data_IF_643574158494
#
_entry.id   IF_643574158494
#
_cell.length_a   1.000
_cell.length_b   1.000
_cell.length_c   1.000
_cell.angle_alpha   90.00
_cell.angle_beta   90.00
_cell.angle_gamma   90.00
#
_symmetry.space_group_name_H-M   'P 1'
#
loop_
_entity.id
_entity.type
_entity.pdbx_description
1 polymer ?
#
# COMPACT_ATOMS: atom_id res chain seq x y z
N UNK A 1 5.86 -2.45 17.27
CA UNK A 1 6.68 -2.62 16.06
C UNK A 1 6.27 -1.48 14.79
N UNK A 2 6.74 -0.87 14.36
CA UNK A 2 6.65 0.34 13.14
C UNK A 2 7.25 -0.12 11.96
N UNK A 3 6.37 -0.60 10.57
CA UNK A 3 6.55 -1.19 9.34
C UNK A 3 6.65 0.51 8.51
N UNK A 4 8.00 0.33 7.86
CA UNK A 4 8.96 1.23 6.80
C UNK A 4 8.19 0.82 5.20
N UNK A 5 6.91 1.38 4.65
CA UNK A 5 6.98 1.18 3.11
C UNK A 5 8.09 1.36 2.44
N UNK A 6 8.17 0.33 1.05
CA UNK A 6 9.44 0.58 0.34
C UNK A 6 8.44 1.78 -1.11
N UNK A 7 8.41 2.91 -0.69
CA UNK A 7 7.49 3.32 -2.10
C UNK A 7 8.59 3.19 -3.38
N UNK A 8 9.74 2.87 -3.57
CA UNK A 8 10.24 2.50 -4.59
C UNK A 8 9.29 1.06 -5.26
N UNK A 9 9.34 0.44 -4.11
CA UNK A 9 9.32 -0.91 -4.75
C UNK A 9 7.21 -0.82 -5.00
N UNK A 10 6.58 -0.27 -4.18
CA UNK A 10 5.58 0.46 -4.96
C UNK A 10 4.99 0.71 -6.17
N UNK A 11 6.38 1.64 -6.76
CA UNK A 11 5.97 2.60 -8.00
C UNK A 11 6.84 1.67 -8.73
N UNK A 12 7.27 0.93 -8.56
CA UNK A 12 8.19 -0.39 -9.63
C UNK A 12 6.77 -1.03 -9.88
N UNK A 13 6.18 -1.50 -8.69
CA UNK A 13 5.14 -2.97 -9.36
C UNK A 13 3.62 -1.95 -10.10
N UNK A 14 3.75 -0.72 -9.77
CA UNK A 14 2.92 0.20 -10.75
C UNK A 14 3.22 0.13 -12.05
N UNK A 15 4.10 0.06 -12.14
CA UNK A 15 4.59 0.14 -13.65
C UNK A 15 4.59 -0.73 -14.02
N UNK A 16 4.91 -1.94 -13.38
CA UNK A 16 4.65 -3.61 -13.87
C UNK A 16 3.25 -3.66 -13.94
N UNK A 17 2.60 -3.24 -13.31
CA UNK A 17 1.03 -3.67 -13.44
C UNK A 17 0.57 -3.09 -14.78
N UNK A 18 0.88 -2.37 -14.91
CA UNK A 18 0.40 -0.75 -15.85
C UNK A 18 1.15 -1.43 -17.40
N UNK A 19 2.17 -1.94 -17.38
CA UNK A 19 3.02 -2.31 -18.77
C UNK A 19 1.70 -4.02 -18.99
N UNK A 20 1.69 -4.93 -17.46
CA UNK A 20 1.00 -5.89 -17.95
C UNK A 20 -0.53 -5.74 -18.48
N UNK A 21 -0.90 -4.74 -18.24
CA UNK A 21 -2.45 -4.32 -18.51
C UNK A 21 -2.38 -3.98 -20.18
N UNK A 22 -1.34 -3.09 -20.36
CA UNK A 22 -1.05 -3.11 -21.91
C UNK A 22 -0.62 -3.85 -23.04
N UNK A 23 0.10 -5.04 -22.56
CA UNK A 23 -0.08 -6.41 -23.22
C UNK A 23 -0.89 -7.05 -23.23
N UNK A 24 -1.24 -6.90 -22.51
CA UNK A 24 -2.70 -7.95 -22.62
C UNK A 24 -4.28 -7.14 -23.10
N UNK A 25 -4.13 -5.64 -23.10
CA UNK A 25 -5.20 -5.48 -23.78
C UNK A 25 -5.03 -4.89 -25.45
N UNK A 26 -5.91 -4.51 -26.47
CA UNK A 26 -5.97 -4.17 -27.28
C UNK A 26 -5.76 -2.40 -27.33
N UNK A 27 -5.44 -2.14 -25.89
CA UNK A 27 -5.61 -0.73 -26.03
C UNK A 27 -3.51 -0.31 -26.04
N UNK A 28 -3.19 0.02 -27.17
CA UNK A 28 -1.31 0.50 -27.23
C UNK A 28 -0.69 1.20 -26.54
N UNK A 29 -1.55 1.90 -25.44
CA UNK A 29 -1.01 2.82 -24.30
C UNK A 29 -0.58 2.88 -23.08
N UNK A 30 0.47 3.11 -22.52
CA UNK A 30 0.17 2.87 -21.34
C UNK A 30 -0.28 3.78 -20.43
N UNK A 31 -0.94 2.78 -19.33
CA UNK A 31 -1.91 3.87 -18.70
C UNK A 31 -1.02 4.94 -17.57
N UNK A 32 0.35 4.55 -17.19
CA UNK A 32 1.27 5.48 -16.70
C UNK A 32 2.43 5.54 -17.12
N UNK A 33 3.22 6.23 -17.57
CA UNK A 33 4.67 6.66 -17.79
C UNK A 33 5.04 7.00 -16.83
N UNK A 34 6.79 7.56 -16.84
CA UNK A 34 7.86 7.66 -15.94
C UNK A 34 7.46 9.56 -15.62
N UNK A 35 7.04 10.31 -16.34
CA UNK A 35 6.86 11.66 -16.66
C UNK A 35 5.83 12.01 -15.45
N UNK A 36 4.58 10.64 -15.41
CA UNK A 36 3.69 10.67 -14.64
C UNK A 36 3.75 10.52 -12.71
N UNK A 37 5.30 10.31 -12.84
CA UNK A 37 5.41 9.46 -11.28
C UNK A 37 5.44 10.81 -10.40
N UNK A 38 5.51 11.66 -10.63
CA UNK A 38 5.09 13.25 -9.56
C UNK A 38 3.80 12.84 -9.09
N UNK A 39 2.89 13.05 -10.02
CA UNK A 39 1.55 12.91 -9.45
C UNK A 39 1.00 11.73 -8.78
N UNK A 40 1.64 10.48 -9.24
CA UNK A 40 1.62 9.60 -8.64
C UNK A 40 1.73 9.35 -6.97
N UNK A 41 3.01 10.18 -6.73
CA UNK A 41 3.18 10.53 -5.39
C UNK A 41 2.40 10.74 -4.30
N UNK A 42 1.54 11.87 -5.22
CA UNK A 42 0.28 12.05 -3.87
C UNK A 42 -0.67 11.37 -4.13
N UNK A 43 -1.30 10.75 -5.11
CA UNK A 43 -1.82 9.47 -4.92
C UNK A 43 -2.04 8.21 -4.03
N UNK A 44 -0.53 8.41 -3.92
CA UNK A 44 -0.27 7.18 -2.91
C UNK A 44 -0.25 7.36 -1.68
N UNK A 45 0.27 8.55 -1.53
CA UNK A 45 -0.49 8.89 0.29
C UNK A 45 -1.58 9.84 0.09
N UNK A 46 -2.72 10.27 -0.52
CA UNK A 46 -4.15 9.87 -0.49
C UNK A 46 -4.36 8.29 0.00
N UNK A 47 -4.17 7.51 -0.93
CA UNK A 47 -4.53 6.10 -0.76
C UNK A 47 -3.88 5.13 0.23
N UNK A 48 -2.90 5.46 0.62
CA UNK A 48 -2.37 5.52 2.16
C UNK A 48 -2.82 5.72 3.25
N UNK A 49 -3.73 6.72 3.31
CA UNK A 49 -4.15 7.54 4.32
C UNK A 49 -5.21 7.24 4.28
N UNK A 50 -6.32 6.90 2.77
CA UNK A 50 -7.11 6.21 2.93
C UNK A 50 -7.45 4.20 3.71
N UNK A 51 -6.77 3.80 3.27
CA UNK A 51 -5.82 2.27 3.67
C UNK A 51 -5.63 2.64 5.46
N UNK A 52 -5.23 3.69 6.19
CA UNK A 52 -4.97 3.89 7.56
C UNK A 52 -6.47 4.41 8.23
N UNK A 53 -7.21 4.94 7.81
CA UNK A 53 -8.18 4.69 8.02
C UNK A 53 -9.29 3.58 7.96
N UNK A 54 -9.37 3.02 6.87
CA UNK A 54 -9.78 1.63 7.09
C UNK A 54 -9.55 0.55 7.29
N UNK A 55 -8.33 1.23 7.93
CA UNK A 55 -7.21 0.26 8.88
C UNK A 55 -7.34 0.20 10.49
N UNK A 56 -8.27 1.37 10.69
CA UNK A 56 -8.48 1.87 12.25
C UNK A 56 -9.16 1.17 13.08
N UNK A 57 -8.02 1.38 14.69
CA UNK A 57 -8.32 -0.12 15.52
C UNK A 57 -7.73 -0.88 15.28
N UNK A 58 -6.48 -1.61 14.32
CA UNK A 58 -5.94 -1.85 14.30
C UNK A 58 -4.34 -1.37 14.26
N UNK A 59 -4.62 -0.15 13.47
CA UNK A 59 -3.35 0.67 13.23
C UNK A 59 -2.95 1.65 14.66
N UNK A 60 -1.93 1.76 15.14
CA UNK A 60 -1.68 2.14 16.37
C UNK A 60 -0.83 3.97 15.72
N UNK A 61 0.10 4.09 15.62
CA UNK A 61 0.82 5.18 14.71
C UNK A 61 0.24 4.74 12.85
N UNK A 62 0.40 6.10 12.62
CA UNK A 62 0.96 6.24 10.73
C UNK A 62 1.56 7.54 10.95
N UNK A 63 2.76 7.65 9.97
CA UNK A 63 3.35 8.50 9.83
C UNK A 63 3.39 8.62 8.22
N UNK A 64 3.33 9.60 7.61
CA UNK A 64 3.10 10.04 6.30
C UNK A 64 4.20 11.64 6.00
N UNK A 65 5.46 11.24 5.87
CA UNK A 65 6.40 11.84 5.41
C UNK A 65 6.05 13.46 4.51
N UNK A 66 5.59 14.36 5.42
CA UNK A 66 4.79 15.43 4.62
C UNK A 66 5.73 16.45 4.06
N UNK A 67 7.13 16.38 3.96
CA UNK A 67 8.54 17.08 3.52
C UNK A 67 7.93 17.23 1.95
N UNK A 68 7.11 17.82 1.75
CA UNK A 68 6.46 17.78 -0.07
C UNK A 68 8.12 18.48 -0.64
N UNK A 69 8.30 17.59 -1.36
CA UNK A 69 9.47 17.85 -2.37
C UNK A 69 8.60 19.00 -3.03
N UNK A 70 9.44 20.44 -3.45
CA UNK A 70 8.63 21.91 -4.10
C UNK A 70 8.24 21.42 -5.65
N UNK A 71 7.23 21.34 -5.94
CA UNK A 71 6.72 21.26 -6.96
C UNK A 71 7.24 21.65 -8.14
N UNK A 72 8.04 22.59 -8.00
CA UNK A 72 8.43 23.08 -8.94
C UNK A 72 9.91 22.44 -9.47
N UNK A 73 10.69 21.65 -8.73
CA UNK A 73 11.75 21.25 -8.75
C UNK A 73 11.33 19.87 -9.77
N UNK A 74 12.14 19.65 -10.52
CA UNK A 74 12.06 18.42 -11.40
C UNK A 74 12.05 16.85 -10.50
N UNK A 75 11.05 16.00 -10.66
CA UNK A 75 11.31 15.20 -9.72
C UNK A 75 12.53 13.92 -9.97
N UNK A 76 13.08 14.12 -8.43
CA UNK A 76 14.18 13.27 -8.54
C UNK A 76 13.77 11.93 -7.66
N UNK A 77 14.58 10.97 -8.24
CA UNK A 77 14.10 9.33 -8.08
C UNK A 77 14.37 9.59 -6.65
N UNK A 78 15.52 10.42 -6.36
CA UNK A 78 16.31 10.03 -4.49
C UNK A 78 15.83 10.81 -3.63
N UNK A 79 14.71 11.21 -3.97
CA UNK A 79 13.90 12.14 -2.67
C UNK A 79 13.17 10.84 -2.06
N UNK A 80 13.36 10.20 -1.03
CA UNK A 80 12.39 9.16 -0.45
C UNK A 80 11.40 9.70 -0.30
N UNK A 81 9.86 8.83 -0.33
CA UNK A 81 8.86 9.31 0.24
C UNK A 81 8.73 8.05 1.58
N UNK A 82 8.42 8.45 2.43
CA UNK A 82 8.25 7.64 3.79
C UNK A 82 6.66 7.40 4.09
N UNK A 83 6.75 6.55 4.32
CA UNK A 83 5.14 5.68 4.64
C UNK A 83 5.47 4.85 5.46
N UNK A 84 4.89 5.00 6.93
CA UNK A 84 5.28 4.51 7.92
C UNK A 84 4.25 3.89 8.64
N UNK A 85 3.84 2.84 9.20
CA UNK A 85 3.01 2.34 10.00
C UNK A 85 3.26 1.27 11.19
N UNK A 86 2.86 1.95 12.08
CA UNK A 86 3.18 1.25 13.43
C UNK A 86 0.97 -0.03 13.68
N UNK A 87 1.35 -0.76 14.04
CA UNK A 87 0.49 -2.12 14.00
C UNK A 87 0.35 -2.11 15.58
N UNK A 88 -1.03 -2.20 15.69
CA UNK A 88 -1.38 -3.02 17.11
C UNK A 88 -0.70 -4.11 17.45
N UNK A 89 -0.14 -4.76 18.66
CA UNK A 89 0.28 -6.05 19.29
C UNK A 89 1.24 -6.63 17.94
N UNK A 90 1.61 -5.64 17.50
CA UNK A 90 3.64 -6.62 16.52
C UNK A 90 3.81 -6.68 17.23
N UNK A 91 4.65 -6.82 18.61
CA UNK A 91 5.32 -7.13 19.02
C UNK A 91 5.58 -8.65 19.24
N UNK A 92 4.38 -9.54 18.78
CA UNK A 92 4.34 -10.70 18.77
C UNK A 92 4.48 -11.80 17.43
N UNK A 93 4.76 -10.53 16.45
CA UNK A 93 4.84 -10.72 14.72
C UNK A 93 6.13 -11.54 14.68
N UNK A 94 6.28 -12.38 14.16
CA UNK A 94 7.43 -13.28 13.47
C UNK A 94 7.26 -12.37 12.61
N UNK A 95 9.12 -12.54 12.30
CA UNK A 95 10.18 -11.45 10.77
C UNK A 95 9.03 -12.08 9.86
N UNK A 96 8.94 -13.46 9.15
CA UNK A 96 7.62 -13.68 8.08
C UNK A 96 6.65 -13.23 8.17
N UNK A 97 5.60 -13.03 9.33
CA UNK A 97 4.41 -12.39 9.37
C UNK A 97 4.64 -11.07 8.81
N UNK A 98 5.89 -10.07 9.47
CA UNK A 98 5.89 -8.63 9.62
C UNK A 98 6.44 -8.29 7.84
N UNK A 99 7.21 -9.36 7.50
CA UNK A 99 7.53 -8.90 5.83
C UNK A 99 5.84 -9.44 4.87
N UNK A 100 5.19 -10.06 4.87
CA UNK A 100 3.91 -10.40 5.00
C UNK A 100 3.17 -9.31 4.87
N UNK A 101 2.96 -8.85 5.99
CA UNK A 101 2.21 -7.79 6.32
C UNK A 101 2.98 -6.50 5.39
N UNK A 102 3.70 -6.30 5.34
CA UNK A 102 4.44 -5.02 4.87
C UNK A 102 3.70 -5.38 3.14
N UNK A 103 4.33 -6.14 2.65
CA UNK A 103 4.27 -6.45 1.27
C UNK A 103 2.77 -6.50 1.09
N UNK A 104 1.73 -6.85 1.19
CA UNK A 104 0.33 -6.80 1.71
C UNK A 104 -0.23 -5.50 0.94
N UNK A 105 0.36 -4.04 2.74
CA UNK A 105 0.18 -3.22 2.71
C UNK A 105 0.77 -2.51 1.41
N UNK A 106 2.06 -2.53 0.82
CA UNK A 106 2.96 -1.97 -0.26
C UNK A 106 1.94 -2.16 -1.64
N UNK A 107 1.67 -3.94 -1.71
CA UNK A 107 1.01 -3.95 -2.75
C UNK A 107 -1.00 -3.45 -2.62
N UNK A 108 -1.68 -2.94 -1.53
CA UNK A 108 -3.03 -2.18 -1.65
C UNK A 108 -2.26 -1.18 -1.72
N UNK A 109 -1.00 -0.38 -1.78
CA UNK A 109 -1.36 0.68 -1.92
C UNK A 109 -0.66 1.36 -3.35
N UNK A 110 -0.06 -0.29 -3.94
CA UNK A 110 0.02 0.11 -5.47
C UNK A 110 -1.31 -0.15 -6.33
N UNK A 111 -1.70 -1.29 -6.02
CA UNK A 111 -3.38 -1.73 -6.85
C UNK A 111 -4.16 -0.10 -6.55
N UNK A 112 -4.45 0.71 -5.28
CA UNK A 112 -5.30 2.10 -5.02
C UNK A 112 -4.62 2.94 -6.04
N UNK A 113 -3.70 3.00 -5.70
CA UNK A 113 -2.89 4.78 -6.95
C UNK A 113 -3.12 3.81 -8.43
N UNK A 114 -2.87 2.80 -8.90
CA UNK A 114 -3.48 2.40 -10.33
C UNK A 114 -4.59 2.41 -10.52
N UNK A 115 -5.16 2.08 -9.80
CA UNK A 115 -6.85 2.02 -9.65
C UNK A 115 -7.54 3.45 -9.94
N UNK A 116 -6.93 3.81 -9.12
CA UNK A 116 -7.47 5.90 -9.25
C UNK A 116 -7.00 6.23 -10.43
N UNK A 117 -5.42 6.14 -10.94
CA UNK A 117 -5.17 6.81 -12.39
C UNK A 117 -5.72 5.86 -13.35
N UNK A 118 -6.34 4.82 -12.76
CA UNK A 118 -6.70 4.36 -14.26
C UNK A 118 -8.47 4.69 -14.73
N UNK A 119 -9.01 5.09 -13.79
CA UNK A 119 -10.48 5.30 -13.61
C UNK A 119 -11.20 5.56 -14.76
N UNK A 120 -10.63 6.79 -15.38
CA UNK A 120 -11.27 7.83 -16.60
C UNK A 120 -10.96 6.67 -18.05
N UNK A 121 -9.73 6.14 -17.74
CA UNK A 121 -9.25 5.78 -19.07
C UNK A 121 -9.24 4.06 -19.05
N UNK A 122 -9.47 3.58 -17.76
CA UNK A 122 -9.72 2.37 -18.17
C UNK A 122 -10.51 1.56 -16.99
N UNK A 123 -12.12 1.85 -16.78
CA UNK A 123 -12.41 1.90 -15.77
C UNK A 123 -12.91 0.50 -15.40
N UNK A 124 -12.79 -0.47 -16.36
CA UNK A 124 -12.83 -2.30 -16.04
C UNK A 124 -11.59 -2.97 -15.28
N UNK A 125 -10.59 -1.96 -15.80
CA UNK A 125 -9.11 -2.70 -14.87
C UNK A 125 -9.35 -1.47 -13.76
N UNK A 126 -9.80 -0.67 -13.53
CA UNK A 126 -10.05 -0.05 -12.01
C UNK A 126 -10.70 -0.79 -11.11
N UNK A 127 -11.72 -1.39 -11.44
CA UNK A 127 -12.65 -1.64 -10.86
C UNK A 127 -11.91 -2.87 -10.24
N UNK A 128 -11.42 -4.01 -11.46
CA UNK A 128 -10.58 -5.09 -10.86
C UNK A 128 -9.52 -5.43 -9.60
N UNK A 129 -8.70 -3.90 -9.99
CA UNK A 129 -7.90 -3.32 -9.14
C UNK A 129 -8.24 -3.07 -7.69
N UNK A 130 -9.44 -2.20 -7.75
CA UNK A 130 -10.19 -2.46 -6.35
C UNK A 130 -10.63 -3.38 -5.74
N UNK A 131 -11.61 -4.58 -6.51
CA UNK A 131 -11.89 -5.72 -6.19
C UNK A 131 -10.51 -6.63 -5.33
N UNK A 132 -9.74 -6.08 -6.23
CA UNK A 132 -8.66 -7.41 -5.43
C UNK A 132 -7.71 -6.55 -4.17
N UNK A 133 -7.96 -4.78 -4.26
CA UNK A 133 -7.25 -4.22 -2.84
C UNK A 133 -8.88 -4.70 -1.79
N UNK A 134 -9.85 -4.84 -1.66
CA UNK A 134 -10.52 -5.11 -1.20
C UNK A 134 -10.52 -6.80 -0.32
N UNK A 135 -10.22 -7.58 -1.43
CA UNK A 135 -9.81 -8.44 -0.65
C UNK A 135 -8.93 -8.68 0.00
N UNK A 136 -7.69 -8.34 -0.84
CA UNK A 136 -6.71 -8.42 0.24
C UNK A 136 -6.47 -7.48 1.86
N UNK A 137 -7.54 -6.46 1.65
CA UNK A 137 -7.55 -5.73 2.93
C UNK A 137 -8.44 -6.69 3.78
N UNK A 138 -9.36 -7.29 3.56
CA UNK A 138 -10.22 -8.34 4.14
C UNK A 138 -9.20 -9.58 4.74
N UNK A 139 -8.37 -9.94 3.92
CA UNK A 139 -7.52 -10.92 4.71
C UNK A 139 -6.21 -10.38 5.47
N UNK A 140 -5.91 -9.75 5.21
CA UNK A 140 -5.07 -8.96 6.37
C UNK A 140 -5.87 -8.52 7.34
N UNK A 141 -6.97 -7.81 7.66
CA UNK A 141 -7.64 -7.55 8.80
C UNK A 141 -8.03 -8.76 9.82
N UNK A 142 -8.12 -9.85 8.95
CA UNK A 142 -8.51 -11.30 9.47
C UNK A 142 -6.94 -12.05 10.19
N UNK A 143 -6.01 -11.43 9.57
CA UNK A 143 -4.57 -11.92 9.89
C UNK A 143 -4.36 -11.21 11.19
N UNK A 144 -4.60 -10.02 10.93
CA UNK A 144 -4.18 -9.41 12.41
C UNK A 144 -5.07 -9.37 13.40
N UNK A 145 -6.11 -9.55 13.44
CA UNK A 145 -7.33 -9.95 14.07
C UNK A 145 -7.09 -11.10 14.80
N UNK A 146 -6.97 -12.34 14.11
CA UNK A 146 -6.60 -13.59 14.63
C UNK A 146 -5.08 -13.93 15.41
N UNK A 147 -4.20 -12.90 14.96
CA UNK A 147 -3.15 -12.56 15.98
C UNK A 147 -3.48 -12.12 17.37
N UNK A 148 -4.12 -10.60 16.77
CA UNK A 148 -4.88 -10.15 18.42
C UNK A 148 -4.98 -11.36 19.76
N UNK A 149 -6.07 -12.54 18.46
CA UNK A 149 -7.26 -13.18 19.78
C UNK A 149 -6.06 -14.37 20.07
N UNK A 150 -4.86 -14.83 19.63
CA UNK A 150 -4.09 -15.78 19.96
C UNK A 150 -3.21 -14.99 21.22
N UNK A 151 -3.38 -13.66 21.07
CA UNK A 151 -1.98 -13.38 22.23
C UNK A 151 -3.46 -13.06 23.50
N UNK A 152 -4.02 -12.94 23.27
CA UNK A 152 -5.33 -12.88 24.42
C UNK A 152 -5.68 -14.24 25.11
N UNK A 153 -5.27 -14.89 24.44
CA UNK A 153 -5.93 -16.50 24.78
C UNK A 153 -4.69 -17.17 25.39
N UNK A 154 -3.44 -16.32 25.10
CA UNK A 154 -1.80 -17.09 26.04
C UNK A 154 -2.16 -17.06 27.40
N UNK A 155 -2.57 -18.50 27.90
CA UNK A 155 -2.38 -18.39 29.94
C UNK A 155 -1.59 -17.55 29.84
N UNK A 156 -1.28 -16.84 31.15
CA UNK A 156 -1.06 -15.99 31.95
C UNK A 156 0.56 -17.39 32.75
N UNK A 157 1.14 -17.96 32.52
CA UNK A 157 2.11 -18.89 33.12
C UNK A 157 3.19 -17.92 34.29
N UNK A 158 2.03 -17.25 34.96
CA UNK A 158 3.33 -17.24 36.64
C UNK A 158 3.27 -18.23 37.38
N UNK A 159 4.13 -18.79 37.33
CA UNK A 159 5.31 -19.32 38.21
C UNK A 159 5.87 -18.62 38.96
#
# INVERSE_FOLDING_TARGET
MNLQLNCKAVTDEILALSALRCATSAKSHRLITRDQLPGLRIIMRMVFAELMVELTGLVDTCNIDTEDPDPTLPYDDTTPLTLEVGLKNSDSFSPGMALTVKRQLEHMVAAGTLGWAATESDADFSRSLQNRREAALSALRNTLEENATAIACRPSCDW
#
